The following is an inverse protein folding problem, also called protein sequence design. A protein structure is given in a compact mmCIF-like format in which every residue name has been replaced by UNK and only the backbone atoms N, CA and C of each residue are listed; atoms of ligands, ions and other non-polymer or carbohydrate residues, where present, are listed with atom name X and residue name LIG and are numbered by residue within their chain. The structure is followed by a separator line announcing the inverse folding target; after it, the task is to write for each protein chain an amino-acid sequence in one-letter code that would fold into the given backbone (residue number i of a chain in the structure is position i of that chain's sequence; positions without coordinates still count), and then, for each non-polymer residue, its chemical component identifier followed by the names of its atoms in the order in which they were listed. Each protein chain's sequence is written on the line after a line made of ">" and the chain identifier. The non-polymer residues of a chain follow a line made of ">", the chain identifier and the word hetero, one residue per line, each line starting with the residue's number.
data_IF_052222795601
#
_entry.id   IF_052222795601
#
_cell.length_a   1.000
_cell.length_b   1.000
_cell.length_c   1.000
_cell.angle_alpha   90.00
_cell.angle_beta   90.00
_cell.angle_gamma   90.00
#
_symmetry.space_group_name_H-M   'P 1'
#
loop_
_entity.id
_entity.type
_entity.pdbx_description
1 polymer ?
#
# COMPACT_ATOMS: atom_id res chain seq x y z
N UNK A 1 0.31 -6.03 19.05
CA UNK A 1 -0.05 -7.37 17.99
C UNK A 1 0.33 -6.20 17.07
N UNK A 2 1.53 -6.84 15.60
CA UNK A 2 1.61 -6.15 15.11
C UNK A 2 0.70 -5.75 13.88
N UNK A 3 1.06 -4.50 13.42
CA UNK A 3 -0.08 -3.73 12.05
C UNK A 3 0.17 -4.44 10.90
N UNK A 4 -1.05 -5.39 10.70
CA UNK A 4 -0.54 -6.45 9.47
C UNK A 4 -1.56 -5.80 8.31
N UNK A 5 -0.14 -5.36 7.49
CA UNK A 5 -1.06 -4.10 6.27
C UNK A 5 -1.34 -5.78 4.79
N UNK A 6 -1.95 -5.90 4.24
CA UNK A 6 -2.23 -6.88 3.50
C UNK A 6 -2.12 -6.30 1.70
N UNK A 7 -1.71 -7.46 1.45
CA UNK A 7 -1.36 -7.05 -0.04
C UNK A 7 -3.06 -7.27 -0.84
N UNK A 8 -3.43 -6.39 -2.11
CA UNK A 8 -4.49 -7.03 -2.41
C UNK A 8 -4.62 -6.20 -4.18
N UNK A 9 -5.33 -7.63 -4.53
CA UNK A 9 -5.05 -7.53 -6.17
C UNK A 9 -6.47 -6.80 -7.00
N UNK A 10 -7.10 -5.82 -7.94
CA UNK A 10 -7.49 -5.04 -8.19
C UNK A 10 -8.52 -6.97 -9.28
N UNK A 11 -9.58 -6.35 -10.28
CA UNK A 11 -10.47 -6.45 -10.61
C UNK A 11 -9.49 -6.87 -12.17
N UNK A 12 -8.42 -5.68 -12.80
CA UNK A 12 -7.54 -5.31 -13.40
C UNK A 12 -6.38 -6.27 -13.24
N UNK A 13 -6.33 -7.09 -12.25
CA UNK A 13 -4.54 -7.34 -11.83
C UNK A 13 -3.82 -6.16 -11.39
N UNK A 14 -3.88 -5.16 -10.94
CA UNK A 14 -3.05 -4.26 -10.27
C UNK A 14 -3.04 -5.08 -8.73
N UNK A 15 -1.72 -4.84 -8.24
CA UNK A 15 -1.63 -5.08 -6.96
C UNK A 15 -0.69 -4.08 -5.68
N UNK A 16 -1.70 -4.02 -5.05
CA UNK A 16 -1.30 -2.79 -3.92
C UNK A 16 -1.24 -3.21 -2.63
N UNK A 17 -0.51 -2.85 -1.86
CA UNK A 17 -0.50 -2.91 0.03
C UNK A 17 -1.63 -1.73 0.87
N UNK A 18 -2.24 -2.69 1.18
CA UNK A 18 -3.22 -1.84 2.41
C UNK A 18 -3.10 -1.98 3.50
N UNK A 19 -2.82 -0.33 4.23
CA UNK A 19 -2.81 -0.33 6.14
C UNK A 19 -3.39 0.41 5.88
N UNK A 20 -4.24 0.38 6.83
CA UNK A 20 -5.26 1.73 7.80
C UNK A 20 -6.17 2.41 6.43
N UNK A 21 -6.82 1.41 5.53
CA UNK A 21 -7.41 2.29 4.39
C UNK A 21 -6.66 2.68 3.43
N UNK A 22 -5.52 3.07 3.91
CA UNK A 22 -4.55 3.39 2.44
C UNK A 22 -4.05 2.67 1.47
N UNK A 23 -3.84 2.59 0.58
CA UNK A 23 -3.26 1.83 -0.59
C UNK A 23 -1.98 2.26 -0.95
N UNK A 24 -1.23 1.29 -1.30
CA UNK A 24 0.37 2.06 -1.88
C UNK A 24 0.63 1.32 -2.47
N UNK A 25 1.39 1.23 -3.60
CA UNK A 25 2.28 1.07 -4.98
C UNK A 25 3.54 0.51 -4.92
N UNK A 26 4.19 -0.25 -5.18
CA UNK A 26 5.36 -0.50 -5.36
C UNK A 26 6.30 0.23 -6.60
N UNK A 27 6.84 1.40 -5.13
CA UNK A 27 7.83 2.18 -5.58
C UNK A 27 9.19 1.88 -6.25
N UNK A 28 9.96 1.27 -5.24
CA UNK A 28 11.34 0.83 -5.54
C UNK A 28 11.50 -0.30 -4.98
N UNK A 29 12.61 -0.97 -5.29
CA UNK A 29 13.37 -2.41 -4.95
C UNK A 29 14.28 -2.22 -4.21
N UNK A 30 14.59 -2.60 -2.90
CA UNK A 30 16.37 -2.62 -2.30
C UNK A 30 17.06 -4.13 -3.20
N UNK A 31 18.30 -3.64 -3.02
CA UNK A 31 19.49 -4.91 -3.12
C UNK A 31 18.99 -5.85 -2.42
N UNK A 32 18.91 -5.48 -1.20
CA UNK A 32 18.43 -6.60 -0.27
C UNK A 32 17.04 -7.45 0.08
N UNK A 33 16.81 -7.25 -1.27
CA UNK A 33 15.56 -8.13 -1.58
C UNK A 33 14.09 -7.09 -0.81
N UNK A 34 14.22 -5.89 -0.36
CA UNK A 34 13.38 -5.36 0.38
C UNK A 34 12.60 -4.34 -0.60
N UNK A 35 11.36 -4.59 -0.76
CA UNK A 35 10.05 -3.26 -1.30
C UNK A 35 10.28 -2.18 -1.03
N UNK A 36 10.13 -0.68 -1.18
CA UNK A 36 9.55 0.36 -0.74
C UNK A 36 8.10 -0.16 -1.64
N UNK A 37 6.89 0.18 -0.78
CA UNK A 37 5.85 0.79 -1.06
C UNK A 37 5.22 2.45 -0.47
N UNK A 38 4.79 2.93 -1.59
CA UNK A 38 4.44 4.49 -1.55
C UNK A 38 2.87 4.70 -1.63
N UNK A 39 2.84 5.72 -0.63
CA UNK A 39 1.40 5.98 -1.04
C UNK A 39 0.65 6.17 -2.48
N UNK A 40 -0.57 6.08 -2.73
CA UNK A 40 -0.92 5.68 -4.43
C UNK A 40 -1.25 7.37 -4.72
N UNK A 41 -1.12 8.06 -3.64
CA UNK A 41 -1.55 9.60 -3.56
C UNK A 41 0.13 10.40 -3.94
N UNK A 42 1.08 9.59 -3.68
CA UNK A 42 2.27 10.34 -3.80
C UNK A 42 2.25 11.32 -4.65
N UNK A 43 2.24 11.19 -6.42
CA UNK A 43 2.21 12.31 -7.51
C UNK A 43 1.27 12.84 -7.21
N UNK A 44 0.20 12.87 -6.93
CA UNK A 44 -0.88 13.53 -7.26
C UNK A 44 -1.27 14.28 -5.61
N UNK A 45 -0.93 14.10 -4.65
CA UNK A 45 -1.52 14.78 -3.57
C UNK A 45 -0.07 15.35 -2.92
N UNK A 46 1.27 14.45 -3.13
CA UNK A 46 2.75 14.86 -2.35
C UNK A 46 2.57 14.02 -1.72
N UNK A 47 1.90 13.26 -1.56
CA UNK A 47 1.92 12.46 0.28
C UNK A 47 3.10 11.81 0.13
N UNK A 48 3.73 12.11 1.78
CA UNK A 48 5.09 11.31 1.79
C UNK A 48 4.83 9.80 2.84
N UNK A 49 3.47 9.13 2.58
CA UNK A 49 3.56 8.00 3.26
C UNK A 49 4.73 6.80 2.77
N UNK A 50 4.41 5.77 3.17
CA UNK A 50 5.67 4.87 2.63
C UNK A 50 6.03 4.10 3.45
N UNK A 51 5.87 2.45 3.20
CA UNK A 51 6.10 1.30 4.08
C UNK A 51 7.64 0.09 3.45
N UNK A 52 8.29 0.17 3.85
CA UNK A 52 9.79 -0.57 3.78
C UNK A 52 9.47 -1.92 3.94
N UNK A 53 9.17 -2.56 3.27
CA UNK A 53 9.07 -4.13 3.34
C UNK A 53 10.70 -4.93 3.44
N UNK A 54 11.32 -6.34 3.87
CA UNK A 54 11.98 -6.86 3.97
C UNK A 54 11.45 -8.11 2.64
N UNK A 55 12.45 -8.62 1.77
CA UNK A 55 12.55 -9.50 0.71
C UNK A 55 11.36 -11.21 1.68
N UNK A 56 11.33 -10.52 2.62
CA UNK A 56 10.19 -11.90 3.62
C UNK A 56 8.57 -11.25 3.75
N UNK A 57 8.53 -9.84 3.33
CA UNK A 57 7.66 -8.90 3.31
C UNK A 57 6.78 -8.75 4.58
N UNK A 58 8.02 -8.56 5.71
CA UNK A 58 8.00 -8.21 6.98
C UNK A 58 7.80 -6.85 6.74
N UNK A 59 7.24 -6.07 7.60
CA UNK A 59 7.60 -4.69 7.82
C UNK A 59 8.46 -4.45 8.49
N UNK A 60 9.76 -3.30 7.81
CA UNK A 60 10.88 -2.63 8.90
C UNK A 60 10.86 -1.38 8.51
N UNK A 61 10.24 -0.61 8.13
CA UNK A 61 9.66 0.99 8.04
C UNK A 61 8.68 1.50 7.50
N UNK A 62 8.10 2.33 8.43
CA UNK A 62 6.79 2.83 8.02
C UNK A 62 6.89 4.51 8.40
N UNK A 63 6.00 5.11 7.21
CA UNK A 63 5.80 6.28 7.34
C UNK A 63 4.43 6.57 7.34
N UNK A 64 3.33 6.35 8.29
CA UNK A 64 1.38 6.55 7.83
C UNK A 64 0.99 8.09 8.42
N UNK A 65 2.03 8.87 7.96
CA UNK A 65 1.32 10.36 7.81
C UNK A 65 1.06 10.37 6.57
N UNK A 66 -0.54 10.39 6.44
CA UNK A 66 -0.92 11.06 5.15
C UNK A 66 -1.20 12.81 5.29
N UNK A 67 -1.59 12.97 4.12
CA UNK A 67 -1.90 14.60 3.90
C UNK A 67 -3.05 14.98 3.64
N UNK A 68 -3.68 14.03 3.25
CA UNK A 68 -5.20 13.34 2.77
C UNK A 68 -5.83 12.39 3.14
N UNK A 69 -7.37 12.64 3.00
CA UNK A 69 -7.74 11.49 3.56
C UNK A 69 -8.23 9.87 3.01
N UNK A 70 -8.42 8.76 3.55
CA UNK A 70 -8.26 7.82 3.03
C UNK A 70 -9.35 7.69 1.24
N UNK A 71 -8.74 7.28 0.45
CA UNK A 71 -9.54 6.82 -0.38
C UNK A 71 -10.80 6.16 0.09
N UNK A 72 -12.16 6.43 -1.04
CA UNK A 72 -13.23 5.00 -0.33
C UNK A 72 -13.05 4.08 -1.36
N UNK A 73 -13.12 2.86 -0.59
CA UNK A 73 -12.98 1.56 -1.21
C UNK A 73 -13.69 0.56 -1.32
N UNK A 74 -14.27 -0.20 -1.61
CA UNK A 74 -15.33 -1.38 -1.31
C UNK A 74 -14.92 -2.70 -1.89
N UNK A 75 -14.68 -3.73 -1.05
CA UNK A 75 -14.32 -5.00 -1.29
C UNK A 75 -15.87 -5.84 -1.69
N UNK A 76 -15.52 -6.36 -3.03
CA UNK A 76 -16.40 -6.90 -3.59
C UNK A 76 -16.48 -8.26 -2.98
N UNK A 77 -18.00 -9.17 -3.00
CA UNK A 77 -17.60 -10.00 -2.40
C UNK A 77 -17.01 -11.48 -3.36
N UNK A 78 -16.45 -11.28 -4.18
CA UNK A 78 -15.50 -11.81 -4.87
C UNK A 78 -14.22 -11.95 -4.35
N UNK A 79 -13.79 -11.10 -3.63
CA UNK A 79 -12.00 -10.47 -3.13
C UNK A 79 -11.80 -9.42 -3.81
N UNK A 80 -12.42 -9.38 -4.69
CA UNK A 80 -11.27 -7.65 -5.53
C UNK A 80 -11.99 -6.47 -4.86
N UNK A 81 -10.89 -5.69 -5.02
CA UNK A 81 -10.65 -4.08 -4.15
C UNK A 81 -10.95 -3.07 -5.66
N UNK A 82 -11.88 -2.79 -5.27
CA UNK A 82 -12.95 -1.57 -6.31
C UNK A 82 -12.58 -0.52 -5.43
N UNK A 83 -12.24 0.91 -6.37
CA UNK A 83 -11.74 2.42 -5.98
C UNK A 83 -13.40 3.17 -6.07
N UNK A 84 -14.01 3.72 -5.08
CA UNK A 84 -15.50 4.41 -5.28
C UNK A 84 -14.72 5.81 -5.96
#
# INVERSE_FOLDING_TARGET
>A
MGEYGQIVTTVTGSTFYLLDGYTYSKNRQFPDGGIRYACRKRLSRKCGAFIRTSKNNIILKTNTFHNHEPPGYVFTKDGYFVKT
#
